data_IF_790223375134
#
_entry.id   IF_790223375134
#
_cell.length_a   1.000
_cell.length_b   1.000
_cell.length_c   1.000
_cell.angle_alpha   90.00
_cell.angle_beta   90.00
_cell.angle_gamma   90.00
#
_symmetry.space_group_name_H-M   'P 1'
#
loop_
_entity.id
_entity.type
_entity.pdbx_description
1 polymer ?
#
# COMPACT_ATOMS: atom_id res chain seq x y z
N UNK A 1 -9.98 -2.29 -11.02
CA UNK A 1 -8.70 -2.00 -10.02
C UNK A 1 -9.13 -1.51 -8.51
N UNK A 2 -9.45 -2.26 -7.33
CA UNK A 2 -9.63 -1.69 -6.21
C UNK A 2 -8.37 -2.53 -5.53
N UNK A 3 -7.04 -2.53 -5.73
CA UNK A 3 -6.21 -3.08 -5.04
C UNK A 3 -5.72 -2.01 -4.20
N UNK A 4 -5.44 -1.15 -4.56
CA UNK A 4 -4.41 -0.10 -4.76
C UNK A 4 -4.01 -0.02 -2.50
N UNK A 5 -5.46 0.63 -1.94
CA UNK A 5 -5.29 0.62 -0.65
C UNK A 5 -4.97 -0.89 -0.02
N UNK A 6 -5.66 -1.36 -0.75
CA UNK A 6 -4.87 -3.21 0.11
C UNK A 6 -3.23 -2.69 -0.12
N UNK A 7 -2.97 -3.16 -0.66
CA UNK A 7 -1.38 -3.00 -0.89
C UNK A 7 -0.14 -2.02 -0.41
N UNK A 8 -0.95 -0.79 -0.14
CA UNK A 8 -0.65 0.26 1.40
C UNK A 8 -0.77 0.23 2.32
N UNK A 9 -1.94 -1.18 3.15
CA UNK A 9 -1.90 -1.40 4.22
C UNK A 9 -1.08 -2.44 4.59
N UNK A 10 -1.11 -3.71 3.44
CA UNK A 10 0.53 -4.37 3.66
C UNK A 10 1.36 -4.12 3.66
N UNK A 11 2.17 -3.30 2.79
CA UNK A 11 3.14 -2.62 2.71
C UNK A 11 3.48 -2.63 4.23
N UNK A 12 2.78 -1.12 4.65
CA UNK A 12 3.19 -0.90 6.18
C UNK A 12 3.15 -1.73 6.92
N UNK A 13 2.28 -2.55 6.56
CA UNK A 13 2.61 -4.01 8.11
C UNK A 13 3.80 -4.24 7.77
N UNK A 14 4.33 -4.69 6.84
CA UNK A 14 5.85 -5.46 6.52
C UNK A 14 6.70 -4.58 6.67
N UNK A 15 6.37 -3.10 6.51
CA UNK A 15 7.23 -2.29 7.30
C UNK A 15 8.14 -2.07 8.50
N UNK A 16 6.66 -1.76 9.48
CA UNK A 16 6.98 -1.85 10.72
C UNK A 16 7.62 -2.95 11.00
N UNK A 17 7.14 -4.23 10.90
CA UNK A 17 7.53 -5.94 10.98
C UNK A 17 9.01 -5.92 10.71
N UNK A 18 9.36 -5.13 9.71
CA UNK A 18 10.89 -5.19 9.31
C UNK A 18 11.77 -4.15 10.19
N UNK A 19 11.15 -3.39 10.51
CA UNK A 19 11.72 -1.90 10.95
C UNK A 19 11.45 -1.53 12.27
N UNK A 20 10.37 -1.64 13.00
CA UNK A 20 10.22 -0.89 13.96
C UNK A 20 9.96 -2.04 15.00
N UNK A 21 11.07 -1.62 16.50
CA UNK A 21 10.97 -1.90 17.78
C UNK A 21 10.61 -1.43 18.52
N UNK A 22 9.87 -1.86 19.08
CA UNK A 22 9.03 -0.97 20.52
C UNK A 22 9.48 -0.93 21.82
N UNK A 23 10.71 -1.80 21.83
CA UNK A 23 11.56 -1.31 22.72
C UNK A 23 12.61 -0.79 22.71
N UNK A 24 12.75 0.01 21.48
CA UNK A 24 14.26 0.84 20.97
C UNK A 24 13.23 2.49 21.13
N UNK A 25 14.34 3.59 21.44
CA UNK A 25 13.74 4.74 21.73
C UNK A 25 13.36 5.60 20.27
N UNK A 26 12.85 6.31 20.36
CA UNK A 26 12.28 7.66 19.53
C UNK A 26 13.43 7.78 18.20
N UNK A 27 14.78 8.25 19.09
CA UNK A 27 15.90 8.58 18.02
C UNK A 27 16.16 7.50 17.55
N UNK A 28 16.42 6.31 17.81
CA UNK A 28 17.18 5.05 17.29
C UNK A 28 15.93 4.58 15.69
N UNK A 29 14.77 4.75 16.16
CA UNK A 29 13.61 4.40 15.55
C UNK A 29 14.01 5.63 14.34
N UNK A 30 13.72 6.62 14.56
CA UNK A 30 13.73 7.57 13.28
C UNK A 30 15.46 7.48 12.03
N UNK A 31 16.79 6.87 12.97
CA UNK A 31 17.34 6.53 12.18
C UNK A 31 17.36 5.27 11.47
N UNK A 32 17.04 4.49 11.43
CA UNK A 32 16.33 3.29 10.41
C UNK A 32 15.22 3.21 9.68
N UNK A 33 15.48 4.57 8.61
CA UNK A 33 14.67 4.93 7.77
C UNK A 33 15.38 3.76 6.41
N UNK A 34 14.17 3.14 5.64
CA UNK A 34 14.11 2.59 4.64
C UNK A 34 14.76 3.10 3.77
N UNK A 35 15.43 2.27 2.52
CA UNK A 35 15.52 3.39 1.27
C UNK A 35 14.53 3.64 0.49
N UNK A 36 13.07 3.02 0.63
CA UNK A 36 12.37 3.33 -0.14
C UNK A 36 11.40 3.88 0.17
N UNK A 37 11.68 4.61 1.80
CA UNK A 37 10.65 5.60 2.35
C UNK A 37 11.41 6.95 2.50
N UNK A 38 9.96 8.07 2.05
CA UNK A 38 10.63 9.77 2.56
C UNK A 38 10.73 9.63 3.82
N UNK A 39 11.60 9.89 4.58
CA UNK A 39 12.12 9.87 6.00
C UNK A 39 11.39 10.77 6.83
N UNK A 40 10.26 12.18 6.43
CA UNK A 40 9.31 12.32 6.77
C UNK A 40 7.62 11.81 7.00
N UNK A 41 7.61 10.77 6.15
CA UNK A 41 6.67 9.70 6.21
C UNK A 41 7.04 8.35 6.88
N UNK A 42 8.23 8.06 6.96
CA UNK A 42 8.70 7.00 8.39
C UNK A 42 8.86 7.66 9.69
N UNK A 43 8.80 9.28 10.09
CA UNK A 43 8.89 9.63 11.23
C UNK A 43 7.57 10.04 11.85
N UNK A 44 6.63 10.44 10.93
CA UNK A 44 4.83 9.76 10.76
C UNK A 44 4.93 8.74 11.48
N UNK A 45 5.10 7.65 10.86
CA UNK A 45 4.37 6.61 10.89
C UNK A 45 5.15 5.96 12.46
N UNK A 46 6.39 6.19 12.60
CA UNK A 46 6.64 6.16 13.64
C UNK A 46 6.29 6.50 14.97
N UNK A 47 6.05 7.77 14.80
CA UNK A 47 4.93 8.48 15.82
C UNK A 47 3.48 8.14 15.89
N UNK A 48 3.02 7.46 14.79
CA UNK A 48 1.87 6.92 14.65
C UNK A 48 2.16 5.79 15.94
N UNK A 49 2.64 4.94 15.16
CA UNK A 49 3.06 3.66 16.07
C UNK A 49 3.20 3.79 17.41
N UNK A 50 3.74 4.57 17.85
CA UNK A 50 4.30 4.59 19.16
C UNK A 50 3.21 5.18 20.01
N UNK A 51 2.61 5.82 19.68
CA UNK A 51 1.18 6.89 20.14
C UNK A 51 0.36 5.87 20.60
N UNK A 52 -0.60 6.34 21.80
CA UNK A 52 -1.68 5.65 22.28
C UNK A 52 -2.59 4.71 21.27
N UNK A 53 -3.05 5.61 20.23
CA UNK A 53 -3.66 4.95 18.81
C UNK A 53 -3.01 4.19 18.22
N UNK A 54 -2.26 4.11 17.98
CA UNK A 54 -1.11 3.66 17.55
C UNK A 54 -1.34 2.03 17.80
N UNK A 55 -0.82 2.02 19.43
CA UNK A 55 -0.92 0.91 19.95
C UNK A 55 -2.12 -0.13 20.23
N UNK A 56 -2.96 0.69 20.54
CA UNK A 56 -4.38 0.17 20.74
C UNK A 56 -5.12 -0.55 19.68
N UNK A 57 -4.39 -0.24 18.40
CA UNK A 57 -4.40 -1.26 17.00
C UNK A 57 -3.74 -2.56 17.19
N UNK A 58 -2.75 -2.67 17.54
CA UNK A 58 -2.03 -3.69 17.17
C UNK A 58 -1.57 -4.79 18.63
N UNK A 59 -2.29 -4.45 19.57
CA UNK A 59 -2.31 -5.08 20.80
C UNK A 59 -2.64 -6.31 20.77
N UNK A 60 -1.53 -7.57 20.88
CA UNK A 60 -1.64 -8.65 20.51
C UNK A 60 -2.56 -9.57 21.43
N UNK A 61 -3.60 -8.82 22.18
CA UNK A 61 -4.41 -9.12 23.08
C UNK A 61 -5.38 -9.23 22.03
N UNK A 62 -5.76 -7.97 21.31
CA UNK A 62 -6.61 -7.74 20.78
C UNK A 62 -8.19 -7.89 20.97
N UNK A 63 -8.76 -7.60 22.18
CA UNK A 63 -9.72 -8.33 23.21
C UNK A 63 -10.55 -7.14 23.01
N UNK A 64 -11.30 -7.61 21.96
CA UNK A 64 -12.62 -6.46 21.60
C UNK A 64 -12.94 -6.22 23.17
N UNK A 65 -13.62 -4.68 23.47
CA UNK A 65 -13.79 -4.76 24.65
C UNK A 65 -15.06 -5.60 24.74
N UNK A 66 -15.64 -6.27 26.22
CA UNK A 66 -16.13 -6.93 26.37
C UNK A 66 -17.48 -6.59 26.65
N UNK A 67 -18.66 -6.75 26.06
CA UNK A 67 -20.03 -5.67 26.10
C UNK A 67 -19.68 -5.15 27.86
N UNK A 68 -19.05 -5.74 29.03
CA UNK A 68 -19.25 -5.81 29.94
C UNK A 68 -18.37 -4.42 30.75
N UNK A 69 -17.18 -4.38 29.51
CA UNK A 69 -16.35 -3.26 29.93
C UNK A 69 -17.10 -2.43 29.01
N UNK A 70 -17.75 -2.56 28.11
CA UNK A 70 -18.62 -1.20 27.54
C UNK A 70 -19.66 -0.54 28.17
N UNK A 71 -20.33 -1.24 28.63
CA UNK A 71 -21.42 -0.96 29.43
C UNK A 71 -21.26 -0.46 30.69
N UNK A 72 -19.73 -0.97 31.46
CA UNK A 72 -19.41 0.05 32.64
C UNK A 72 -18.60 1.40 32.21
N UNK A 73 -18.32 1.58 31.00
CA UNK A 73 -17.61 2.78 30.68
C UNK A 73 -18.95 3.99 30.09
N UNK A 74 -19.95 3.26 29.55
CA UNK A 74 -20.86 4.09 28.82
C UNK A 74 -21.61 4.55 29.54
N UNK A 75 -22.25 3.76 30.68
CA UNK A 75 -23.60 3.66 31.75
C UNK A 75 -23.26 4.03 32.94
N UNK A 76 -22.83 5.43 32.40
CA UNK A 76 -22.71 6.47 33.99
C UNK A 76 -22.73 7.68 33.31
N UNK A 77 -23.30 8.48 34.72
CA UNK A 77 -23.64 9.76 34.56
C UNK A 77 -22.14 10.54 34.25
N UNK A 78 -22.35 11.61 34.01
CA UNK A 78 -21.45 12.84 34.04
C UNK A 78 -20.66 12.72 35.42
N UNK A 79 -20.82 12.55 36.57
CA UNK A 79 -20.56 12.39 37.72
C UNK A 79 -20.19 11.43 37.87
N UNK A 80 -20.12 10.16 37.27
CA UNK A 80 -19.40 8.82 37.28
C UNK A 80 -19.95 8.03 37.89
N UNK A 81 -21.38 8.36 38.18
CA UNK A 81 -21.98 6.93 39.39
C UNK A 81 -22.90 6.65 37.85
N UNK A 82 -23.23 5.01 38.57
CA UNK A 82 -23.86 3.87 37.36
C UNK A 82 -25.22 4.42 37.25
N UNK A 83 -25.98 4.47 36.07
CA UNK A 83 -26.97 4.71 35.87
C UNK A 83 -28.08 3.94 36.55
N UNK A 84 -27.50 2.31 36.66
CA UNK A 84 -28.28 0.96 37.64
C UNK A 84 -27.06 0.87 38.03
N UNK A 85 -27.22 1.09 39.42
CA UNK A 85 -26.13 0.28 40.20
C UNK A 85 -26.04 -0.85 40.71
N UNK A 86 -27.71 -1.12 40.62
CA UNK A 86 -27.47 -2.88 40.79
C UNK A 86 -26.93 -3.86 39.56
N UNK A 87 -27.69 -3.71 38.70
CA UNK A 87 -26.58 -4.05 36.86
C UNK A 87 -25.26 -3.93 36.91
N UNK A 88 -24.68 -2.64 36.85
CA UNK A 88 -23.44 -2.65 37.11
C UNK A 88 -22.85 -3.32 38.28
N UNK A 89 -23.25 -3.79 39.23
CA UNK A 89 -22.35 -4.14 40.40
C UNK A 89 -22.50 -5.79 40.08
N UNK A 90 -23.37 -6.44 39.48
CA UNK A 90 -23.49 -7.50 39.21
C UNK A 90 -23.01 -7.90 37.89
N UNK A 91 -22.70 -6.91 37.05
CA UNK A 91 -21.68 -7.24 35.95
C UNK A 91 -20.49 -7.15 36.48
N UNK A 92 -19.96 -6.16 37.43
CA UNK A 92 -18.48 -6.18 38.09
C UNK A 92 -18.37 -7.84 38.66
N UNK A 93 -18.89 -7.87 39.63
CA UNK A 93 -19.01 -9.41 40.37
C UNK A 93 -18.83 -10.51 39.45
N UNK A 94 -19.55 -10.97 38.37
CA UNK A 94 -19.62 -12.03 37.54
C UNK A 94 -18.40 -11.31 36.55
N UNK A 95 -17.89 -10.51 36.35
CA UNK A 95 -15.96 -10.29 35.65
C UNK A 95 -15.11 -10.68 36.17
N UNK A 96 -15.28 -10.18 37.84
CA UNK A 96 -14.18 -11.25 38.53
C UNK A 96 -14.73 -12.44 38.96
N UNK A 97 -15.63 -13.07 38.47
CA UNK A 97 -15.90 -14.19 38.47
C UNK A 97 -15.24 -15.57 37.29
N UNK A 98 -15.37 -14.42 36.20
CA UNK A 98 -15.14 -15.21 35.23
C UNK A 98 -13.61 -15.01 34.80
N UNK A 99 -13.09 -14.44 35.21
CA UNK A 99 -11.58 -13.84 35.18
C UNK A 99 -11.04 -15.25 36.17
N UNK A 100 -11.49 -15.73 37.27
CA UNK A 100 -10.67 -16.51 38.15
C UNK A 100 -11.24 -18.17 37.56
N UNK A 101 -12.00 -18.29 36.84
CA UNK A 101 -12.66 -19.66 36.20
C UNK A 101 -12.59 -19.99 34.56
N UNK A 102 -11.46 -21.13 34.01
CA UNK A 102 -11.92 -21.63 33.03
C UNK A 102 -11.31 -20.97 31.54
N UNK A 103 -10.87 -21.30 30.63
CA UNK A 103 -10.39 -22.31 29.94
C UNK A 103 -11.35 -22.39 28.54
N UNK A 104 -11.10 -21.65 27.64
CA UNK A 104 -11.54 -22.31 26.29
C UNK A 104 -12.84 -22.73 26.03
N UNK A 105 -13.70 -22.18 26.03
CA UNK A 105 -15.29 -22.66 25.40
C UNK A 105 -15.58 -21.81 24.88
N UNK A 106 -15.32 -20.69 24.51
CA UNK A 106 -16.72 -19.67 23.83
C UNK A 106 -15.90 -19.70 22.52
N UNK A 107 -17.09 -20.30 21.45
CA UNK A 107 -16.87 -20.24 20.09
C UNK A 107 -16.74 -19.14 19.29
N UNK A 108 -17.53 -18.42 19.94
CA UNK A 108 -18.40 -16.75 19.85
C UNK A 108 -18.27 -15.86 20.44
N UNK A 109 -17.57 -14.81 20.10
CA UNK A 109 -17.17 -13.46 20.91
C UNK A 109 -18.55 -13.03 22.10
N UNK A 110 -19.53 -13.11 21.00
CA UNK A 110 -20.99 -12.41 21.65
C UNK A 110 -21.64 -13.19 22.40
N UNK A 111 -21.27 -14.64 22.76
CA UNK A 111 -22.50 -15.64 23.39
C UNK A 111 -22.05 -15.94 24.82
N UNK A 112 -22.63 -15.67 25.32
CA UNK A 112 -22.51 -16.26 27.15
C UNK A 112 -21.08 -15.58 27.40
N UNK A 113 -21.38 -14.46 27.47
CA UNK A 113 -20.84 -13.09 28.11
C UNK A 113 -21.26 -12.62 29.10
N UNK A 114 -20.75 -11.96 30.09
CA UNK A 114 -21.81 -11.62 31.59
C UNK A 114 -22.85 -10.69 31.16
N UNK A 115 -22.56 -10.02 30.33
CA UNK A 115 -23.43 -8.96 30.01
C UNK A 115 -24.62 -9.59 29.50
N UNK A 116 -24.77 -10.68 28.49
CA UNK A 116 -25.75 -11.42 27.42
C UNK A 116 -26.64 -12.03 28.94
N UNK A 117 -25.73 -12.90 29.84
CA UNK A 117 -26.42 -13.38 31.51
C UNK A 117 -27.50 -12.67 31.86
N UNK A 118 -27.07 -11.56 32.35
CA UNK A 118 -27.40 -10.04 33.03
C UNK A 118 -28.43 -9.61 32.41
N UNK A 119 -28.24 -9.04 31.04
CA UNK A 119 -29.21 -8.36 30.18
C UNK A 119 -29.70 -9.00 29.07
N UNK A 120 -29.28 -10.24 29.10
CA UNK A 120 -29.94 -10.84 27.92
C UNK A 120 -29.05 -11.07 26.47
N UNK A 121 -29.16 -12.14 25.69
CA UNK A 121 -28.84 -11.98 24.27
C UNK A 121 -29.31 -11.18 23.13
N UNK A 122 -28.40 -10.62 22.59
CA UNK A 122 -29.11 -9.83 21.69
C UNK A 122 -29.93 -10.48 20.27
N UNK A 123 -30.78 -9.53 20.01
CA UNK A 123 -31.60 -9.99 19.04
C UNK A 123 -31.49 -10.02 17.87
N UNK A 124 -31.42 -10.86 16.53
CA UNK A 124 -31.46 -10.85 15.39
C UNK A 124 -31.24 -9.40 14.57
N UNK A 125 -30.59 -9.16 14.43
CA UNK A 125 -30.14 -7.43 13.84
C UNK A 125 -30.14 -6.01 14.63
N UNK A 126 -30.00 -6.53 15.78
CA UNK A 126 -30.07 -5.57 16.73
C UNK A 126 -28.56 -6.01 17.92
N UNK A 127 -28.06 -4.90 18.04
CA UNK A 127 -26.90 -4.91 19.42
C UNK A 127 -27.48 -4.11 20.19
N UNK A 128 -27.72 -4.93 21.75
CA UNK A 128 -27.75 -3.77 22.90
C UNK A 128 -26.51 -3.03 22.94
N UNK A 129 -27.13 -1.79 23.54
CA UNK A 129 -26.11 -0.35 24.02
C UNK A 129 -25.36 0.13 23.10
N UNK A 130 -25.87 -0.19 21.96
CA UNK A 130 -24.75 0.42 21.04
C UNK A 130 -25.76 1.61 20.17
N UNK A 131 -27.21 2.07 21.00
CA UNK A 131 -27.94 2.89 20.34
C UNK A 131 -29.21 2.69 19.72
N UNK A 132 -30.11 3.59 19.35
CA UNK A 132 -30.69 3.26 17.82
C UNK A 132 -29.72 3.55 16.59
N UNK A 133 -28.73 2.37 16.56
CA UNK A 133 -27.81 1.96 15.19
C UNK A 133 -28.53 1.67 14.42
N UNK A 134 -28.61 1.93 12.95
CA UNK A 134 -29.20 1.58 11.84
C UNK A 134 -29.67 0.03 11.90
N UNK A 135 -31.14 -0.18 11.64
CA UNK A 135 -31.43 -1.59 11.82
C UNK A 135 -31.05 -1.84 10.03
N UNK A 136 -30.54 -3.62 10.48
CA UNK A 136 -30.82 -3.83 8.66
C UNK A 136 -31.54 -3.46 7.73
N UNK A 137 -32.99 -3.17 7.99
CA UNK A 137 -33.69 -2.31 7.55
C UNK A 137 -33.46 -0.74 7.01
N UNK A 138 -33.05 -0.41 7.39
CA UNK A 138 -33.19 1.39 7.72
C UNK A 138 -31.47 1.74 5.99
N UNK A 139 -30.88 0.34 5.87
CA UNK A 139 -29.61 0.19 5.05
C UNK A 139 -29.87 -0.47 3.93
N UNK A 140 -31.33 -1.17 4.26
CA UNK A 140 -31.60 -2.22 2.61
C UNK A 140 -32.81 -1.44 2.52
N UNK A 141 -33.59 -0.30 2.84
CA UNK A 141 -34.51 0.42 2.35
C UNK A 141 -33.97 0.39 0.95
N UNK A 142 -35.13 0.02 -0.22
CA UNK A 142 -35.19 -0.02 -1.55
C UNK A 142 -34.29 1.03 -2.28
N UNK A 143 -34.10 2.52 -2.23
CA UNK A 143 -33.60 2.93 -2.22
C UNK A 143 -31.97 3.18 -2.41
N UNK A 144 -31.45 2.43 -1.26
CA UNK A 144 -29.95 1.84 -1.27
C UNK A 144 -29.59 0.97 -2.30
N UNK A 145 -30.43 -0.10 -2.60
CA UNK A 145 -30.37 -1.14 -3.50
C UNK A 145 -30.86 -0.27 -5.06
N UNK A 146 -31.18 0.88 -4.88
CA UNK A 146 -31.06 1.65 -6.61
C UNK A 146 -29.40 2.54 -6.55
N UNK A 147 -29.18 2.73 -5.49
CA UNK A 147 -27.96 3.43 -5.51
C UNK A 147 -26.40 2.62 -6.16
N UNK A 148 -26.80 1.37 -6.08
CA UNK A 148 -25.99 0.46 -6.26
C UNK A 148 -26.25 -0.57 -7.71
N UNK A 149 -27.73 0.01 -8.28
CA UNK A 149 -27.79 -0.34 -9.82
C UNK A 149 -26.78 0.28 -10.68
N UNK A 150 -25.87 1.09 -10.81
CA UNK A 150 -25.13 1.95 -11.62
C UNK A 150 -23.53 1.46 -10.81
N UNK A 151 -23.39 0.13 -10.23
CA UNK A 151 -22.19 -0.77 -9.45
C UNK A 151 -22.70 -1.98 -10.49
N UNK A 152 -23.62 -2.63 -10.99
CA UNK A 152 -23.26 -3.60 -11.81
C UNK A 152 -22.68 -3.56 -13.15
N UNK A 153 -21.37 -3.59 -12.54
CA UNK A 153 -20.36 -3.81 -14.27
C UNK A 153 -21.08 -5.02 -14.74
N UNK A 154 -21.96 -4.63 -15.40
CA UNK A 154 -22.36 -5.82 -16.59
C UNK A 154 -21.40 -6.26 -17.35
N UNK A 155 -21.25 -7.61 -17.17
CA UNK A 155 -20.14 -8.42 -18.11
C UNK A 155 -19.76 -7.86 -19.48
N UNK A 156 -20.41 -7.02 -20.27
CA UNK A 156 -20.51 -6.04 -21.41
C UNK A 156 -19.16 -5.01 -21.04
N UNK A 157 -19.48 -4.42 -20.26
CA UNK A 157 -18.18 -3.91 -20.06
C UNK A 157 -17.01 -4.02 -19.50
N UNK A 158 -16.69 -4.93 -19.07
CA UNK A 158 -15.71 -5.92 -19.07
C UNK A 158 -15.32 -6.24 -20.26
N UNK A 159 -15.63 -6.86 -21.27
CA UNK A 159 -15.39 -7.90 -22.61
C UNK A 159 -14.73 -6.14 -23.66
N UNK A 160 -15.41 -5.03 -23.95
CA UNK A 160 -14.83 -3.28 -24.25
C UNK A 160 -13.27 -3.57 -23.31
N UNK A 161 -13.52 -3.68 -22.41
CA UNK A 161 -12.09 -3.11 -21.69
C UNK A 161 -11.09 -4.09 -21.96
N UNK A 162 -11.36 -5.16 -21.87
CA UNK A 162 -10.20 -6.11 -22.15
C UNK A 162 -10.01 -6.20 -24.11
N UNK A 163 -10.85 -5.72 -25.20
CA UNK A 163 -10.59 -5.86 -26.40
C UNK A 163 -9.57 -4.94 -26.48
N UNK A 164 -9.90 -3.36 -25.65
CA UNK A 164 -8.69 -1.78 -25.98
C UNK A 164 -7.63 -2.42 -25.25
N UNK A 165 -7.24 -3.68 -24.03
CA UNK A 165 -6.29 -3.96 -23.58
C UNK A 165 -5.72 -4.89 -24.40
N UNK A 166 -5.97 -5.92 -25.29
CA UNK A 166 -5.51 -6.43 -26.59
C UNK A 166 -4.64 -5.68 -27.57
N UNK A 167 -5.73 -5.14 -27.87
CA UNK A 167 -5.51 -3.97 -29.37
C UNK A 167 -3.91 -3.18 -28.22
N UNK A 168 -4.12 -2.63 -27.43
CA UNK A 168 -2.63 -2.22 -27.17
C UNK A 168 -1.61 -2.81 -26.73
N UNK A 169 -1.80 -4.01 -25.95
CA UNK A 169 -0.92 -4.83 -26.43
C UNK A 169 -0.10 -5.35 -27.65
N UNK A 170 -1.22 -5.62 -28.79
CA UNK A 170 -1.02 -5.76 -30.36
C UNK A 170 0.03 -4.87 -30.57
N UNK A 171 -0.27 -3.04 -30.49
CA UNK A 171 0.03 -2.23 -30.98
C UNK A 171 1.99 -2.34 -30.56
N UNK A 172 1.63 -2.09 -29.20
CA UNK A 172 3.23 -1.74 -28.06
C UNK A 172 3.90 -3.41 -28.70
N UNK A 173 3.83 -4.54 -29.26
CA UNK A 173 4.51 -5.37 -29.47
C UNK A 173 4.98 -5.13 -31.13
N UNK A 174 3.88 -4.75 -32.12
CA UNK A 174 4.37 -3.80 -33.08
C UNK A 174 5.58 -2.72 -33.02
N UNK A 175 5.01 -1.97 -32.23
CA UNK A 175 6.11 -0.90 -32.25
C UNK A 175 7.77 -1.47 -31.80
N UNK A 176 7.85 -2.48 -30.40
CA UNK A 176 8.66 -3.46 -30.15
C UNK A 176 8.85 -4.22 -31.64
N UNK A 177 8.77 -4.72 -32.69
CA UNK A 177 9.66 -5.66 -33.62
C UNK A 177 10.02 -4.32 -34.53
N UNK A 178 9.91 -2.96 -34.60
CA UNK A 178 10.30 -2.05 -35.38
C UNK A 178 11.50 -1.16 -35.05
N UNK A 179 11.61 -1.53 -33.53
CA UNK A 179 12.66 -0.65 -32.80
C UNK A 179 13.51 -1.86 -32.86
N UNK A 180 13.20 -2.86 -32.97
CA UNK A 180 13.94 -3.94 -33.05
C UNK A 180 14.84 -4.13 -34.37
N UNK A 181 14.08 -3.89 -35.48
CA UNK A 181 14.61 -3.78 -36.73
C UNK A 181 15.32 -2.40 -37.25
N UNK A 182 15.08 -1.23 -36.69
CA UNK A 182 15.79 -0.19 -36.54
C UNK A 182 16.96 -0.24 -35.99
N UNK A 183 16.67 -0.97 -35.04
CA UNK A 183 18.73 -1.69 -34.42
C UNK A 183 19.51 -2.15 -35.38
N UNK A 184 19.21 -3.38 -35.97
CA UNK A 184 19.13 -4.42 -36.91
C UNK A 184 20.30 -3.49 -37.66
N UNK A 185 19.12 -2.56 -38.41
CA UNK A 185 19.50 -1.60 -39.65
C UNK A 185 20.99 -0.74 -39.19
N UNK A 186 21.02 0.14 -38.10
CA UNK A 186 21.66 0.56 -37.16
C UNK A 186 23.27 -0.24 -37.26
N UNK A 187 23.26 -1.59 -36.97
CA UNK A 187 23.96 -1.92 -36.80
C UNK A 187 24.93 -2.47 -37.87
N UNK A 188 24.28 -2.42 -39.01
CA UNK A 188 24.57 -3.36 -40.27
C UNK A 188 25.02 -1.99 -40.65
N UNK A 189 24.89 -0.80 -40.66
CA UNK A 189 24.98 0.69 -41.00
C UNK A 189 26.35 1.08 -40.48
N UNK A 190 26.60 0.98 -39.06
CA UNK A 190 28.05 0.80 -38.35
C UNK A 190 28.99 -0.16 -38.59
N UNK A 191 28.82 -1.35 -38.90
CA UNK A 191 29.53 -2.49 -39.53
C UNK A 191 30.33 -1.55 -40.87
N UNK A 192 29.15 -1.49 -41.71
CA UNK A 192 30.00 -0.64 -43.48
C UNK A 192 30.79 0.82 -42.56
N UNK A 193 30.30 1.37 -41.58
CA UNK A 193 30.61 2.99 -41.66
C UNK A 193 32.61 2.43 -40.61
N UNK A 194 32.26 1.34 -40.07
CA UNK A 194 33.64 0.60 -39.27
C UNK A 194 34.77 0.19 -40.70
N UNK A 195 33.88 -0.62 -41.65
CA UNK A 195 35.22 -1.19 -42.46
C UNK A 195 35.59 0.17 -43.88
N UNK A 196 34.36 1.03 -44.16
CA UNK A 196 34.74 2.47 -44.92
C UNK A 196 35.64 3.35 -43.71
N UNK A 197 35.94 3.24 -42.24
CA UNK A 197 36.69 4.08 -41.65
C UNK A 197 38.51 3.18 -41.71
N UNK A 198 38.00 1.70 -41.70
CA UNK A 198 39.56 1.70 -42.06
C UNK A 198 40.14 1.31 -43.14
N UNK A 199 39.27 1.71 -44.03
CA UNK A 199 39.91 1.89 -45.71
C UNK A 199 40.58 3.67 -46.24
N UNK A 200 39.69 4.17 -44.91
CA UNK A 200 40.45 5.79 -45.10
C UNK A 200 41.23 5.84 -44.56
N UNK A 201 41.67 5.15 -43.15
CA UNK A 201 42.80 5.63 -42.37
C UNK A 201 43.91 4.44 -43.68
N UNK A 202 43.62 3.21 -44.29
CA UNK A 202 44.53 2.45 -44.82
C UNK A 202 45.37 3.65 -45.78
N UNK A 203 44.50 4.53 -46.52
CA UNK A 203 45.14 5.50 -47.46
C UNK A 203 45.62 6.94 -47.18
N UNK A 204 45.00 7.38 -46.00
CA UNK A 204 45.81 8.39 -45.31
C UNK A 204 47.26 7.48 -45.11
N UNK A 205 47.55 6.78 -44.46
CA UNK A 205 48.93 6.34 -43.99
C UNK A 205 49.68 5.89 -45.18
N UNK A 206 49.18 5.85 -46.54
CA UNK A 206 50.03 6.06 -47.20
C UNK A 206 49.86 6.36 -48.25
N UNK A 207 49.98 7.79 -48.71
CA UNK A 207 49.82 9.06 -49.41
C UNK A 207 51.54 9.29 -49.00
N UNK A 208 52.20 9.37 -50.51
CA UNK A 208 53.35 9.88 -50.88
C UNK A 208 53.54 11.43 -50.05
N UNK A 209 54.78 11.05 -49.20
CA UNK A 209 55.11 12.19 -48.61
C UNK A 209 55.44 13.78 -49.88
N UNK A 210 54.43 14.65 -49.97
CA UNK A 210 54.94 15.63 -51.02
C UNK A 210 56.38 16.46 -50.80
N UNK A 211 57.32 15.72 -51.31
CA UNK A 211 58.39 16.77 -51.48
C UNK A 211 58.76 18.31 -51.87
N UNK A 212 59.13 18.72 -51.03
CA UNK A 212 58.86 19.91 -50.42
C UNK A 212 59.95 20.65 -51.70
N UNK A 213 58.68 21.24 -52.35
CA UNK A 213 59.72 22.24 -53.64
C UNK A 213 60.71 22.94 -53.43
N UNK A 214 62.13 22.77 -53.85
CA UNK A 214 63.27 23.35 -53.06
C UNK A 214 62.75 25.11 -54.31
N UNK A 215 62.89 25.56 -52.95
CA UNK A 215 62.76 27.25 -53.69
C UNK A 215 63.91 27.87 -54.48
N UNK A 216 64.06 27.92 -55.78
CA UNK A 216 64.97 28.17 -56.79
C UNK A 216 64.59 29.57 -57.36
N UNK A 217 65.21 30.53 -55.72
CA UNK A 217 65.04 31.93 -56.43
C UNK A 217 66.13 32.31 -57.95
N UNK A 218 65.54 32.65 -59.06
CA UNK A 218 66.36 33.00 -59.79
C UNK A 218 66.61 34.35 -59.57
N UNK A 219 68.41 35.18 -58.83
CA UNK A 219 68.75 36.45 -59.27
C UNK A 219 69.30 36.67 -60.51
N UNK A 220 68.57 37.63 -61.40
CA UNK A 220 69.04 38.00 -62.45
C UNK A 220 69.93 39.81 -61.92
N UNK A 221 71.23 39.15 -62.07
CA UNK A 221 72.06 40.48 -62.19
C UNK A 221 72.46 41.18 -63.43
N UNK A 222 71.64 42.01 -63.86
CA UNK A 222 72.44 42.68 -65.01
C UNK A 222 73.76 43.89 -64.70
N UNK A 223 74.38 43.64 -65.33
CA UNK A 223 76.13 44.60 -65.86
C UNK A 223 77.08 44.25 -65.00
#
# INVERSE_FOLDING_TARGET
MKSTGRKWRDYKCDLKAAHFDEHASLKELYKKVPEDVIKDQWIYLVDFWTSDEGKRKYDPQKKEPQHVEVYLKTHVYKDRTFMDRKTANDLKKKLIETSEGSTSQRKIAWQGDPYSEIIGKDKRGYVRGVGMGPTPKDILNSSCLRRFEGLRMTNFDETIVEENIRQMKEQMERLKMQVQDQNKIILDQNKSIAELKYMVQYLANNQPMQVQHLNCRAHYDWI
#
